data_IF_414243776937
#
_entry.id   IF_414243776937
#
_cell.length_a   1.000
_cell.length_b   1.000
_cell.length_c   1.000
_cell.angle_alpha   90.00
_cell.angle_beta   90.00
_cell.angle_gamma   90.00
#
_symmetry.space_group_name_H-M   'P 1'
#
loop_
_entity.id
_entity.type
_entity.pdbx_description
1 polymer ?
#
# COMPACT_ATOMS: atom_id res chain seq x y z
N UNK A 1 14.94 -0.37 -0.80
CA UNK A 1 15.03 -1.61 -0.39
C UNK A 1 14.55 -2.66 -0.90
N UNK A 2 15.06 -3.59 -0.84
CA UNK A 2 14.88 -5.03 -1.25
C UNK A 2 13.60 -6.07 -1.13
N UNK A 3 12.54 -6.42 -1.80
CA UNK A 3 11.56 -7.11 -1.29
C UNK A 3 11.91 -8.54 -1.62
N UNK A 4 12.32 -9.94 -1.32
CA UNK A 4 12.47 -11.24 -1.24
C UNK A 4 10.78 -11.34 -1.78
N UNK A 5 10.41 -12.16 -2.91
CA UNK A 5 9.38 -12.68 -3.26
C UNK A 5 9.27 -14.03 -2.48
N UNK A 6 8.04 -14.84 -1.66
CA UNK A 6 8.07 -16.25 -1.54
C UNK A 6 7.37 -17.04 -2.54
N UNK A 7 7.45 -18.28 -1.66
CA UNK A 7 7.05 -19.36 -3.28
C UNK A 7 6.00 -19.12 -3.68
N UNK A 8 4.76 -18.56 -3.29
CA UNK A 8 3.88 -17.99 -3.55
C UNK A 8 3.41 -17.17 -4.28
N UNK A 9 4.30 -16.25 -4.32
CA UNK A 9 4.12 -14.90 -5.23
C UNK A 9 4.42 -14.95 -6.29
N UNK A 10 4.31 -14.11 -7.15
CA UNK A 10 4.65 -14.19 -9.06
C UNK A 10 5.88 -13.08 -8.33
N UNK A 11 7.21 -13.34 -8.80
CA UNK A 11 8.46 -12.64 -8.79
C UNK A 11 8.44 -11.06 -9.60
N UNK A 12 7.79 -11.25 -10.52
CA UNK A 12 7.25 -10.11 -11.35
C UNK A 12 6.81 -9.17 -11.06
N UNK A 13 5.36 -9.53 -9.72
CA UNK A 13 4.40 -8.99 -9.01
C UNK A 13 5.20 -8.16 -8.08
N UNK A 14 6.22 -8.90 -7.50
CA UNK A 14 6.50 -8.51 -5.82
C UNK A 14 7.86 -7.73 -6.67
N UNK A 15 8.51 -7.49 -7.76
CA UNK A 15 9.11 -6.56 -8.40
C UNK A 15 8.60 -5.03 -8.53
N UNK A 16 6.80 -5.52 -8.95
CA UNK A 16 6.01 -4.11 -8.78
C UNK A 16 6.02 -3.66 -7.41
N UNK A 17 5.33 -4.32 -6.56
CA UNK A 17 5.63 -3.99 -5.22
C UNK A 17 7.18 -3.04 -4.48
N UNK A 18 8.09 -3.50 -4.79
CA UNK A 18 9.64 -2.87 -4.67
C UNK A 18 9.50 -2.14 -5.37
N UNK A 19 9.29 -1.75 -6.50
CA UNK A 19 9.39 -0.51 -7.43
C UNK A 19 8.27 0.33 -6.71
N UNK A 20 7.54 0.02 -6.74
CA UNK A 20 6.36 1.53 -6.05
C UNK A 20 6.83 1.64 -4.53
N UNK A 21 7.17 0.86 -3.43
CA UNK A 21 7.23 1.25 -2.18
C UNK A 21 8.86 1.93 -1.83
N UNK A 22 9.55 1.58 -3.18
CA UNK A 22 11.35 2.75 -3.46
C UNK A 22 11.07 3.98 -3.82
N UNK A 23 9.75 3.90 -4.95
CA UNK A 23 9.31 5.41 -5.32
C UNK A 23 8.62 5.65 -4.35
N UNK A 24 8.12 6.01 -3.43
CA UNK A 24 7.39 6.52 -2.09
C UNK A 24 8.66 6.99 -1.52
N UNK A 25 9.79 5.96 -0.49
CA UNK A 25 10.76 6.31 -0.25
C UNK A 25 11.55 7.23 -0.68
N UNK A 26 11.61 7.28 -2.00
CA UNK A 26 12.15 8.40 -3.14
C UNK A 26 12.08 10.05 -3.00
N UNK A 27 10.33 9.66 -3.23
CA UNK A 27 9.66 10.93 -3.55
C UNK A 27 9.05 11.58 -2.37
N UNK A 28 8.96 10.88 -1.36
CA UNK A 28 8.43 11.41 0.11
C UNK A 28 8.91 11.27 1.46
N UNK A 29 10.24 10.63 1.04
CA UNK A 29 11.50 10.06 2.32
C UNK A 29 10.64 10.23 3.63
N UNK A 30 9.64 8.96 3.67
CA UNK A 30 8.85 8.93 5.33
C UNK A 30 9.92 8.19 5.95
N UNK A 31 9.38 8.78 7.51
CA UNK A 31 10.38 8.70 8.87
C UNK A 31 10.27 7.05 8.90
N UNK A 32 9.13 6.48 8.83
CA UNK A 32 9.27 5.01 8.38
C UNK A 32 8.46 4.32 7.49
N UNK A 33 8.58 2.67 7.11
CA UNK A 33 7.68 2.47 6.35
C UNK A 33 7.18 0.93 6.59
N UNK A 34 5.91 0.78 7.46
CA UNK A 34 5.64 -0.83 7.70
C UNK A 34 4.98 -1.37 5.75
N UNK A 35 5.57 -2.70 5.69
CA UNK A 35 5.33 -3.18 4.54
C UNK A 35 4.62 -4.31 5.07
N UNK A 36 3.28 -5.08 4.44
CA UNK A 36 2.28 -5.45 5.20
C UNK A 36 1.69 -6.36 4.08
N UNK A 37 1.67 -7.77 4.21
CA UNK A 37 1.70 -8.81 3.22
C UNK A 37 0.24 -9.40 3.51
N UNK A 38 -0.38 -9.24 2.72
CA UNK A 38 -2.03 -9.76 2.96
C UNK A 38 -1.97 -11.28 2.21
N UNK A 39 -2.51 -12.02 2.78
CA UNK A 39 -3.34 -13.55 2.38
C UNK A 39 -4.24 -13.20 0.72
N UNK A 40 -3.93 -13.47 -0.15
CA UNK A 40 -4.75 -13.66 -1.00
C UNK A 40 -5.16 -12.13 -1.96
N UNK A 41 -5.40 -12.15 -3.33
CA UNK A 41 -6.04 -10.30 -3.65
C UNK A 41 -6.82 -10.10 -2.61
N UNK A 42 -6.54 -8.93 -2.71
CA UNK A 42 -7.60 -7.67 -1.85
C UNK A 42 -8.42 -6.73 -3.19
N UNK A 43 -9.44 -6.37 -2.87
CA UNK A 43 -9.58 -5.32 -4.03
C UNK A 43 -9.74 -3.45 -3.08
N UNK A 44 -10.63 -2.65 -4.44
CA UNK A 44 -9.76 -1.24 -3.48
C UNK A 44 -11.14 -0.85 -2.50
N UNK A 45 -12.36 -1.65 -2.36
CA UNK A 45 -13.34 -1.40 -1.43
C UNK A 45 -12.23 -1.27 0.47
N UNK A 46 -11.01 -1.46 0.59
CA UNK A 46 -10.53 -1.37 1.92
C UNK A 46 -9.85 -0.27 1.92
N UNK A 47 -9.70 0.58 0.97
CA UNK A 47 -9.11 2.06 0.97
C UNK A 47 -9.87 2.98 1.32
N UNK A 48 -9.46 3.85 2.03
CA UNK A 48 -9.90 4.98 2.99
C UNK A 48 -11.26 3.99 3.83
N UNK A 49 -11.50 3.35 4.31
CA UNK A 49 -12.35 2.20 4.84
C UNK A 49 -13.01 2.89 6.00
N UNK A 50 -14.45 3.22 6.16
CA UNK A 50 -14.83 4.16 7.07
C UNK A 50 -16.25 3.28 7.92
N UNK A 51 -16.66 2.13 7.27
CA UNK A 51 -17.05 1.38 8.19
C UNK A 51 -18.95 1.24 7.71
N UNK A 52 -18.94 2.19 6.70
CA UNK A 52 -20.53 2.25 5.98
C UNK A 52 -20.63 1.22 4.65
N UNK A 53 -20.79 -0.13 5.24
CA UNK A 53 -21.30 -0.94 3.97
C UNK A 53 -23.24 -1.61 4.51
N UNK A 54 -23.94 -0.92 4.19
CA UNK A 54 -25.59 -1.59 4.45
C UNK A 54 -26.11 -0.52 3.27
N UNK A 55 -27.04 -0.91 2.51
CA UNK A 55 -28.14 -1.03 1.93
C UNK A 55 -28.75 0.04 1.02
N UNK A 56 -29.13 0.36 0.26
CA UNK A 56 -29.52 1.43 -0.86
C UNK A 56 -28.49 2.72 -1.09
N UNK A 57 -28.31 2.96 -2.28
CA UNK A 57 -28.32 4.24 -2.65
C UNK A 57 -26.86 4.98 -2.62
N UNK A 58 -25.83 3.60 -2.30
CA UNK A 58 -24.02 4.27 -1.86
C UNK A 58 -23.58 5.33 -2.16
N UNK A 59 -23.49 6.16 -1.62
CA UNK A 59 -22.87 7.78 -2.04
C UNK A 59 -21.57 6.97 -1.85
N UNK A 60 -20.83 6.89 -2.69
CA UNK A 60 -19.06 6.67 -2.75
C UNK A 60 -18.66 7.61 -2.42
N UNK A 61 -18.58 7.97 -1.08
CA UNK A 61 -17.67 9.17 0.11
C UNK A 61 -16.28 8.66 -0.50
N UNK A 62 -15.62 9.31 -1.46
CA UNK A 62 -14.29 9.28 -2.06
C UNK A 62 -13.16 9.40 -0.82
N UNK A 63 -12.20 9.02 -1.20
CA UNK A 63 -11.13 9.05 0.30
C UNK A 63 -10.64 10.13 0.06
N UNK A 64 -10.77 10.93 -0.86
CA UNK A 64 -10.85 12.97 -0.83
C UNK A 64 -11.69 13.38 -0.29
N UNK A 65 -12.60 12.70 -0.13
CA UNK A 65 -14.45 13.72 0.86
C UNK A 65 -13.97 13.63 2.20
N UNK A 66 -12.93 13.12 2.77
CA UNK A 66 -12.92 12.67 4.07
C UNK A 66 -11.47 13.25 4.51
N UNK A 67 -11.28 14.45 5.43
CA UNK A 67 -9.91 15.17 5.83
C UNK A 67 -8.96 13.95 5.99
N UNK A 68 -7.82 13.98 6.08
CA UNK A 68 -6.74 12.71 5.71
C UNK A 68 -6.68 12.60 7.03
N UNK A 69 -6.88 13.07 8.34
CA UNK A 69 -6.90 12.35 9.54
C UNK A 69 -7.73 11.56 9.81
N UNK A 70 -8.88 11.46 9.05
CA UNK A 70 -9.76 10.08 9.39
C UNK A 70 -9.68 8.66 8.69
N UNK A 71 -8.41 8.81 7.74
CA UNK A 71 -8.12 7.70 6.97
C UNK A 71 -7.83 6.61 8.36
N UNK A 72 -8.89 5.41 8.22
CA UNK A 72 -8.78 4.08 9.24
C UNK A 72 -7.61 3.30 8.91
N UNK A 73 -7.06 2.65 9.57
CA UNK A 73 -6.33 1.14 9.22
C UNK A 73 -7.74 0.38 8.48
N UNK A 74 -7.47 -0.04 7.35
CA UNK A 74 -8.08 -1.31 6.59
C UNK A 74 -8.49 -2.56 7.61
N UNK A 75 -9.65 -3.23 8.17
CA UNK A 75 -10.03 -3.72 9.09
C UNK A 75 -9.91 -5.35 8.13
N UNK A 76 -8.79 -5.53 8.20
CA UNK A 76 -8.25 -6.86 7.62
C UNK A 76 -8.33 -7.80 8.65
N UNK A 77 -8.37 -8.93 9.03
CA UNK A 77 -8.58 -10.15 9.98
C UNK A 77 -7.03 -10.25 10.09
N UNK A 78 -6.36 -10.54 11.58
CA UNK A 78 -5.37 -10.59 11.86
C UNK A 78 -4.85 -12.09 10.54
N UNK A 79 -5.39 -13.28 10.65
CA UNK A 79 -5.10 -13.88 9.95
C UNK A 79 -4.76 -14.15 8.83
N UNK A 80 -5.24 -12.92 8.21
CA UNK A 80 -5.18 -12.68 6.46
C UNK A 80 -3.58 -11.85 6.19
N UNK A 81 -3.29 -11.59 7.82
CA UNK A 81 -2.17 -10.92 7.45
C UNK A 81 -0.16 -12.02 7.16
N UNK A 82 -0.33 -12.14 6.49
CA UNK A 82 0.89 -12.75 6.14
C UNK A 82 2.26 -12.52 6.87
N UNK A 83 2.84 -11.55 6.26
CA UNK A 83 3.45 -10.86 7.23
C UNK A 83 3.76 -9.07 7.24
N UNK A 84 3.91 -8.81 8.71
CA UNK A 84 4.59 -7.25 8.52
C UNK A 84 6.03 -6.82 9.11
N UNK A 85 6.55 -6.00 8.28
CA UNK A 85 8.09 -5.56 8.37
C UNK A 85 8.09 -3.86 8.30
N UNK A 86 9.01 -3.17 9.05
CA UNK A 86 9.12 -2.07 9.15
C UNK A 86 10.93 -1.66 9.01
N UNK A 87 11.11 -0.92 7.99
CA UNK A 87 12.11 0.35 7.84
C UNK A 87 11.89 1.29 8.45
N UNK A 88 13.36 2.33 8.17
CA UNK A 88 13.01 3.27 9.24
C UNK A 88 14.29 4.06 8.67
N UNK A 89 14.06 5.66 8.09
CA UNK A 89 15.07 6.24 7.55
C UNK A 89 16.12 6.42 8.48
N UNK A 90 17.62 6.51 7.81
CA UNK A 90 17.57 7.36 6.66
C UNK A 90 17.86 6.21 5.89
N UNK A 91 18.79 4.82 6.88
CA UNK A 91 18.81 3.72 5.54
C UNK A 91 17.84 2.89 4.78
N UNK A 92 16.54 3.26 5.45
CA UNK A 92 15.90 1.86 5.66
C UNK A 92 15.54 0.70 5.21
N UNK A 93 16.61 0.19 6.18
CA UNK A 93 16.91 -1.23 6.90
C UNK A 93 15.88 -1.46 7.62
N UNK A 94 15.87 -2.58 7.68
CA UNK A 94 14.86 -3.45 8.84
C UNK A 94 14.82 -3.21 10.10
N UNK A 95 13.86 -2.83 10.58
CA UNK A 95 13.98 -3.00 12.17
C UNK A 95 12.96 -3.94 12.81
N UNK A 96 12.78 -3.79 14.21
CA UNK A 96 12.13 -3.97 14.90
C UNK A 96 10.53 -3.47 14.83
N UNK A 97 9.51 -4.94 14.21
CA UNK A 97 8.39 -4.56 13.19
C UNK A 97 7.45 -3.67 14.63
N UNK A 98 7.79 -4.05 15.39
CA UNK A 98 6.86 -3.52 17.01
C UNK A 98 5.24 -4.60 16.91
N UNK A 99 4.79 -3.96 17.88
CA UNK A 99 3.52 -4.54 17.19
C UNK A 99 2.77 -4.36 16.24
N UNK A 100 1.60 -5.51 15.68
CA UNK A 100 1.23 -5.73 14.49
C UNK A 100 -0.15 -4.66 14.56
N UNK A 101 0.10 -4.17 13.23
CA UNK A 101 -0.98 -3.13 12.79
C UNK A 101 -2.47 -3.64 12.52
N UNK A 102 -2.50 -4.63 12.26
CA UNK A 102 -3.63 -5.66 12.39
C UNK A 102 -4.03 -6.31 14.03
N UNK A 103 -4.62 -6.03 14.85
CA UNK A 103 -5.40 -6.48 16.02
C UNK A 103 -6.63 -7.30 15.79
N UNK A 104 -6.68 -8.48 16.93
CA UNK A 104 -7.57 -9.06 16.81
C UNK A 104 -8.64 -8.06 18.23
N UNK A 105 -9.51 -7.23 17.45
CA UNK A 105 -10.57 -6.84 18.25
C UNK A 105 -11.80 -6.94 17.71
N UNK A 106 -12.64 -6.15 18.69
CA UNK A 106 -13.87 -6.05 18.41
C UNK A 106 -14.07 -4.53 17.48
N UNK A 107 -15.37 -4.90 16.34
CA UNK A 107 -15.41 -4.46 14.99
C UNK A 107 -15.70 -2.97 15.55
N UNK A 108 -16.34 -2.45 16.26
CA UNK A 108 -16.65 -1.38 16.80
C UNK A 108 -15.47 -0.13 17.04
N UNK A 109 -14.27 -0.98 17.91
CA UNK A 109 -12.75 -0.42 18.34
C UNK A 109 -12.65 -0.19 16.82
N UNK A 110 -12.11 -1.28 16.34
CA UNK A 110 -11.30 -1.76 14.78
C UNK A 110 -11.89 -0.23 13.83
N UNK A 111 -13.17 0.23 14.09
CA UNK A 111 -13.66 1.33 13.40
C UNK A 111 -13.17 2.48 13.96
N UNK A 112 -12.51 2.54 14.97
CA UNK A 112 -12.03 4.44 15.53
C UNK A 112 -10.33 4.09 15.29
N UNK A 113 -9.55 3.06 14.57
CA UNK A 113 -8.44 3.14 14.84
C UNK A 113 -7.93 4.13 13.03
N UNK A 114 -7.45 5.00 13.53
CA UNK A 114 -7.00 6.04 12.69
C UNK A 114 -5.44 6.09 12.48
N UNK A 115 -5.23 5.85 11.17
CA UNK A 115 -3.75 5.55 10.60
C UNK A 115 -2.91 6.74 11.30
N UNK A 116 -3.29 8.16 11.09
CA UNK A 116 -2.35 9.41 11.93
C UNK A 116 -2.46 9.42 13.54
N UNK A 117 -3.02 8.43 13.77
CA UNK A 117 -3.17 8.40 15.56
C UNK A 117 -2.46 7.07 15.99
N UNK A 118 -2.71 6.06 15.47
CA UNK A 118 -2.04 4.92 15.60
C UNK A 118 -0.32 5.25 15.44
N UNK A 119 -0.19 5.11 14.11
CA UNK A 119 0.91 4.96 13.44
C UNK A 119 1.79 6.58 12.51
N UNK A 120 1.51 7.94 13.45
CA UNK A 120 2.12 8.57 13.00
C UNK A 120 3.36 8.89 12.09
N UNK A 121 3.24 9.37 10.81
CA UNK A 121 4.65 9.48 10.25
C UNK A 121 5.15 8.39 9.69
N UNK A 122 4.47 7.15 10.03
CA UNK A 122 4.91 6.26 8.75
C UNK A 122 4.18 5.91 7.74
N UNK A 123 4.74 5.27 7.03
CA UNK A 123 3.80 4.89 5.70
C UNK A 123 3.30 3.81 6.15
N UNK A 124 2.20 3.40 5.43
CA UNK A 124 1.37 2.08 5.21
C UNK A 124 1.63 1.52 4.07
N UNK A 125 1.93 0.24 3.94
CA UNK A 125 2.03 -0.19 2.46
C UNK A 125 1.61 -1.79 2.54
N UNK A 126 0.13 -2.17 1.84
CA UNK A 126 -0.41 -3.53 1.85
C UNK A 126 -0.02 -4.02 0.46
N UNK A 127 0.30 -5.19 0.54
CA UNK A 127 0.42 -5.80 -0.78
C UNK A 127 -0.07 -7.25 -0.61
N UNK A 128 -1.04 -7.77 -1.87
CA UNK A 128 -1.20 -9.02 -2.20
C UNK A 128 -0.51 -9.72 -2.28
N UNK A 129 -0.68 -11.42 -0.92
CA UNK A 129 0.27 -12.62 -1.27
C UNK A 129 -0.73 -13.66 -2.29
N UNK A 130 0.07 -14.61 -2.36
CA UNK A 130 -0.35 -16.01 -3.30
C UNK A 130 -1.01 -15.27 -5.05
N UNK A 131 -0.02 -14.14 -5.29
CA UNK A 131 -0.24 -13.59 -6.91
C UNK A 131 0.24 -14.51 -7.41
N UNK A 132 1.03 -15.21 -7.56
CA UNK A 132 1.37 -16.79 -8.77
C UNK A 132 -0.03 -17.47 -9.01
N UNK A 133 -0.52 -18.05 -7.92
CA UNK A 133 -2.06 -18.88 -8.02
C UNK A 133 -3.36 -18.68 -8.31
N UNK A 134 -3.34 -16.71 -7.94
CA UNK A 134 -4.31 -15.98 -8.47
C UNK A 134 -4.31 -15.10 -9.94
N UNK A 135 -2.86 -15.03 -10.20
CA UNK A 135 -2.68 -14.29 -11.46
C UNK A 135 -3.17 -12.74 -10.82
N UNK A 136 -3.48 -12.51 -9.63
CA UNK A 136 -3.79 -10.90 -9.45
C UNK A 136 -3.28 -10.76 -8.46
N UNK A 137 -2.74 -9.05 -8.43
CA UNK A 137 -2.21 -8.40 -7.45
C UNK A 137 -2.82 -7.15 -6.84
N UNK A 138 -2.44 -6.48 -5.66
CA UNK A 138 -2.81 -5.43 -4.96
C UNK A 138 -1.60 -4.79 -4.43
N UNK A 139 -1.65 -3.53 -4.77
CA UNK A 139 -0.56 -3.02 -4.04
C UNK A 139 -1.63 -1.82 -3.26
N UNK A 140 -1.63 -1.21 -1.80
CA UNK A 140 -2.55 -0.22 -1.45
C UNK A 140 -1.72 0.66 -0.65
N UNK A 141 -1.06 1.59 -0.29
CA UNK A 141 -0.56 2.51 0.20
C UNK A 141 -1.39 3.50 1.07
N UNK A 142 -1.14 3.87 2.42
CA UNK A 142 -1.38 5.07 2.84
C UNK A 142 -0.01 6.21 3.57
N UNK A 143 0.44 6.84 2.14
CA UNK A 143 1.87 7.46 2.11
C UNK A 143 1.69 8.87 3.27
N UNK A 144 2.52 8.71 4.39
CA UNK A 144 2.46 9.98 5.12
C UNK A 144 3.30 10.92 4.67
N UNK A 145 2.09 12.29 4.93
CA UNK A 145 2.50 13.26 3.95
C UNK A 145 2.23 14.81 4.93
N UNK A 146 3.49 14.79 5.92
CA UNK A 146 3.01 15.53 7.08
C UNK A 146 2.56 15.46 7.92
N UNK A 147 1.24 15.94 8.63
CA UNK A 147 0.25 15.69 9.48
C UNK A 147 -0.57 14.50 8.90
N UNK A 148 -0.65 14.28 8.18
CA UNK A 148 -1.71 13.60 7.45
C UNK A 148 -1.73 12.62 5.81
N UNK A 149 -2.58 12.07 5.33
CA UNK A 149 -2.31 10.86 4.62
C UNK A 149 -2.74 10.81 3.20
N UNK A 150 -1.69 10.74 2.31
CA UNK A 150 -2.43 10.57 0.87
C UNK A 150 -2.38 8.74 0.85
N UNK A 151 -3.99 8.32 0.67
CA UNK A 151 -4.19 6.76 0.84
C UNK A 151 -4.56 6.67 -1.19
N UNK A 152 -3.65 5.55 -1.60
CA UNK A 152 -4.18 4.83 -3.07
C UNK A 152 -4.28 4.04 -2.72
N UNK A 153 -4.44 3.07 -4.18
CA UNK A 153 -4.76 1.32 -4.71
C UNK A 153 -4.63 1.33 -5.64
N UNK A 154 -3.82 0.25 -6.34
CA UNK A 154 -3.70 -0.03 -7.52
C UNK A 154 -3.45 -1.33 -7.72
N UNK A 155 -4.87 -1.91 -8.43
CA UNK A 155 -5.21 -3.89 -8.71
C UNK A 155 -4.08 -4.17 -10.21
N UNK A 156 -3.65 -5.19 -10.18
CA UNK A 156 -2.53 -5.55 -11.29
C UNK A 156 -2.84 -6.73 -11.37
N UNK A 157 -2.98 -7.20 -13.28
CA UNK A 157 -2.89 -8.80 -13.28
C UNK A 157 -1.98 -9.13 -13.85
N UNK A 158 -2.18 -10.64 -14.54
CA UNK A 158 -1.05 -11.17 -15.30
C UNK A 158 -1.59 -11.32 -16.50
N UNK A 159 -0.46 -11.51 -17.34
CA UNK A 159 -0.47 -11.13 -18.72
C UNK A 159 0.99 -11.64 -19.32
N UNK A 160 1.66 -10.84 -20.44
CA UNK A 160 2.38 -10.64 -21.19
C UNK A 160 3.19 -9.98 -19.58
N UNK A 161 3.35 -9.06 -19.10
CA UNK A 161 3.56 -8.78 -18.57
C UNK A 161 2.56 -7.89 -17.19
N UNK A 162 2.64 -7.82 -15.45
CA UNK A 162 1.73 -7.30 -14.76
C UNK A 162 1.48 -5.89 -15.22
N UNK A 163 0.34 -5.54 -15.62
CA UNK A 163 -0.28 -4.64 -16.00
C UNK A 163 -1.31 -4.06 -14.92
N UNK A 164 -1.34 -2.62 -14.41
CA UNK A 164 -2.35 -2.26 -13.92
C UNK A 164 -3.90 -2.27 -14.22
N UNK A 165 -4.99 -2.90 -13.95
CA UNK A 165 -6.23 -3.09 -14.22
C UNK A 165 -7.32 -2.14 -13.32
N UNK A 166 -6.60 -1.23 -12.29
CA UNK A 166 -7.30 -0.73 -11.58
C UNK A 166 -6.37 0.12 -10.64
N UNK A 167 -7.02 1.45 -10.46
CA UNK A 167 -6.44 2.52 -9.72
C UNK A 167 -7.72 3.33 -9.02
N UNK A 168 -7.23 3.65 -7.85
CA UNK A 168 -8.12 4.56 -7.00
C UNK A 168 -6.80 5.88 -6.04
N UNK A 169 -7.42 6.83 -6.11
CA UNK A 169 -6.64 8.00 -5.41
C UNK A 169 -5.36 8.17 -5.87
N UNK A 170 -4.54 6.90 -7.03
CA UNK A 170 -3.56 7.75 -7.52
C UNK A 170 -3.61 7.87 -9.09
N UNK A 171 -3.51 8.42 -9.46
CA UNK A 171 -3.56 9.04 -10.98
C UNK A 171 -2.52 7.82 -11.82
N UNK A 172 -2.45 7.25 -13.34
CA UNK A 172 -2.16 6.42 -13.91
C UNK A 172 -0.37 7.29 -14.20
N UNK A 173 0.07 8.63 -14.55
CA UNK A 173 1.06 9.26 -14.46
C UNK A 173 2.25 9.00 -12.90
N UNK A 174 1.45 9.31 -12.15
CA UNK A 174 1.75 9.32 -10.63
C UNK A 174 2.00 7.95 -10.25
N UNK A 175 1.48 6.84 -10.66
CA UNK A 175 1.88 5.47 -10.58
C UNK A 175 3.37 5.36 -11.35
N UNK A 176 3.00 5.63 -13.05
CA UNK A 176 3.82 5.59 -13.79
C UNK A 176 5.40 5.98 -13.03
N UNK A 177 5.55 7.12 -12.78
CA UNK A 177 6.38 8.17 -12.11
C UNK A 177 6.94 7.13 -10.91
N UNK A 178 6.26 7.10 -9.59
CA UNK A 178 6.63 5.90 -8.75
C UNK A 178 7.38 4.92 -9.06
N UNK A 179 6.82 4.41 -9.95
CA UNK A 179 7.68 3.05 -10.48
C UNK A 179 8.72 3.15 -11.26
N UNK A 180 9.02 4.21 -12.10
CA UNK A 180 10.13 4.68 -12.57
C UNK A 180 11.31 5.05 -11.32
N UNK A 181 10.86 6.04 -10.22
CA UNK A 181 11.92 6.65 -9.46
C UNK A 181 12.18 5.45 -8.54
N UNK A 182 11.29 4.22 -8.49
CA UNK A 182 11.80 3.16 -7.34
C UNK A 182 12.30 1.98 -8.45
N UNK A 183 12.71 2.23 -9.78
CA UNK A 183 13.45 1.03 -10.58
C UNK A 183 14.88 1.31 -10.51
N UNK A 184 15.13 2.33 -10.27
CA UNK A 184 16.81 3.22 -10.14
C UNK A 184 16.64 3.68 -11.35
N UNK A 185 15.51 4.01 -12.36
CA UNK A 185 16.01 4.28 -13.43
C UNK A 185 16.10 5.96 -13.17
N UNK A 186 17.22 6.33 -13.60
CA UNK A 186 17.98 7.54 -13.57
C UNK A 186 16.83 8.59 -14.62
N UNK A 187 15.93 9.87 -14.42
CA UNK A 187 15.34 10.21 -15.37
C UNK A 187 15.73 11.56 -16.45
N UNK A 188 17.05 11.33 -16.26
CA UNK A 188 18.07 12.52 -17.00
C UNK A 188 18.68 12.02 -18.02
N UNK A 189 18.96 10.30 -18.86
CA UNK A 189 19.37 9.40 -19.29
C UNK A 189 18.82 9.62 -20.76
N UNK A 190 18.10 10.58 -21.34
CA UNK A 190 17.60 10.76 -22.70
C UNK A 190 17.73 12.39 -22.82
N UNK A 191 19.22 12.81 -23.30
CA UNK A 191 19.24 14.00 -24.57
C UNK A 191 20.74 13.78 -24.51
N UNK A 192 20.99 13.30 -25.47
CA UNK A 192 22.71 13.22 -25.86
C UNK A 192 23.12 12.28 -27.52
N UNK A 193 22.10 12.28 -28.49
CA UNK A 193 23.04 12.13 -29.76
C UNK A 193 22.59 13.11 -30.18
#
# INVERSE_FOLDING_TARGET
>A
MKITPEFDDASDFVTKVEQAVNGIIRRHAPEAIFLIKIDNFFGSKWLGFSGKFMGALGSWNKPYDKPADDIRIPPFVPNRVVSQRRFAAPSYEEIDCGEPIHKRIPSRLALRRKAAADEPRATLVWYSGDSKATGRGAVMAYVSVGDSYWPWYAALETGKTWRVTETWDIKREDWSSLMELGSGANPNVIQGK
#
